data_IF_065839231913
#
_entry.id   IF_065839231913
#
_cell.length_a   1.000
_cell.length_b   1.000
_cell.length_c   1.000
_cell.angle_alpha   90.00
_cell.angle_beta   90.00
_cell.angle_gamma   90.00
#
_symmetry.space_group_name_H-M   'P 1'
#
loop_
_entity.id
_entity.type
_entity.pdbx_description
1 polymer ?
#
# COMPACT_ATOMS: atom_id res chain seq x y z
N UNK A 1 -14.79 23.86 11.90
CA UNK A 1 -14.72 22.24 12.06
C UNK A 1 -13.78 21.79 11.16
N UNK A 2 -12.99 20.57 12.43
CA UNK A 2 -11.58 20.20 11.78
C UNK A 2 -12.16 18.33 12.31
N UNK A 3 -11.76 17.56 11.42
CA UNK A 3 -11.60 16.43 12.41
C UNK A 3 -10.44 15.24 11.26
N UNK A 4 -9.81 14.61 12.44
CA UNK A 4 -8.36 13.52 11.77
C UNK A 4 -8.56 12.61 12.15
N UNK A 5 -8.56 11.31 11.75
CA UNK A 5 -8.00 10.20 12.33
C UNK A 5 -6.84 9.43 12.13
N UNK A 6 -6.92 8.52 12.97
CA UNK A 6 -5.87 8.35 12.88
C UNK A 6 -4.58 7.65 12.01
N UNK A 7 -3.39 8.00 11.77
CA UNK A 7 -2.43 8.20 10.48
C UNK A 7 -1.00 7.97 11.34
N UNK A 8 -0.63 7.08 10.66
CA UNK A 8 1.15 6.95 11.17
C UNK A 8 1.91 6.93 9.54
N UNK A 9 3.13 7.16 9.89
CA UNK A 9 4.12 6.40 8.65
C UNK A 9 4.26 5.23 8.25
N UNK A 10 3.95 4.43 7.43
CA UNK A 10 3.58 3.26 7.10
C UNK A 10 4.71 2.12 6.85
N UNK A 11 5.01 1.35 7.55
CA UNK A 11 6.18 0.36 7.49
C UNK A 11 6.30 -0.70 6.35
N UNK A 12 5.45 -0.70 5.50
CA UNK A 12 4.87 -1.45 4.19
C UNK A 12 4.21 -0.55 3.66
N UNK A 13 4.79 0.06 2.33
CA UNK A 13 4.76 0.81 1.09
C UNK A 13 5.44 0.92 -0.15
N UNK A 14 5.80 -0.49 -0.15
CA UNK A 14 6.07 -0.34 -1.56
C UNK A 14 5.06 -0.70 -2.86
N UNK A 15 3.56 -0.78 -2.34
CA UNK A 15 2.23 -0.32 -3.05
C UNK A 15 0.95 0.54 -2.33
N UNK A 16 0.75 1.16 -3.14
CA UNK A 16 -0.28 2.49 -2.31
C UNK A 16 -1.58 1.83 -1.51
N UNK A 17 -1.77 0.92 -1.84
CA UNK A 17 -2.83 0.27 -1.22
C UNK A 17 -2.22 -0.32 0.14
N UNK A 18 -1.10 -0.79 0.30
CA UNK A 18 -0.22 -1.47 1.58
C UNK A 18 0.25 -0.61 2.12
N UNK A 19 1.01 0.61 1.58
CA UNK A 19 0.67 1.90 2.66
C UNK A 19 -0.46 2.44 3.12
N UNK A 20 -1.64 2.81 2.43
CA UNK A 20 -3.06 3.56 2.49
C UNK A 20 -3.36 2.14 3.80
N UNK A 21 -3.26 0.97 4.19
CA UNK A 21 -3.51 0.08 4.96
C UNK A 21 -2.86 0.13 6.50
N UNK A 22 -1.57 0.01 6.09
CA UNK A 22 -0.48 -0.28 6.97
C UNK A 22 -0.38 1.71 7.49
N UNK A 23 -0.77 2.65 6.53
CA UNK A 23 -0.97 3.97 7.42
C UNK A 23 -1.83 3.91 8.82
N UNK A 24 -2.67 3.06 8.91
CA UNK A 24 -4.12 2.85 9.91
C UNK A 24 -3.47 1.64 10.94
N UNK A 25 -2.99 0.58 10.72
CA UNK A 25 -2.74 -0.51 11.47
C UNK A 25 -1.67 -0.96 12.05
N UNK A 26 -0.65 -0.18 11.02
CA UNK A 26 0.96 -0.66 11.35
C UNK A 26 1.31 -1.10 12.89
N UNK A 27 0.99 -0.58 13.87
CA UNK A 27 1.56 -0.63 15.49
C UNK A 27 0.79 -1.95 15.75
N UNK A 28 -0.88 -2.44 15.36
CA UNK A 28 -1.45 -3.28 15.75
C UNK A 28 -0.80 -4.60 15.25
N UNK A 29 -0.51 -4.50 13.79
CA UNK A 29 -0.40 -5.29 12.71
C UNK A 29 1.06 -5.93 13.22
N UNK A 30 1.88 -5.23 13.67
CA UNK A 30 3.53 -5.39 13.82
C UNK A 30 3.62 -6.31 15.66
N UNK A 31 3.06 -5.12 16.35
CA UNK A 31 3.07 -5.46 17.99
C UNK A 31 2.51 -6.66 18.20
N UNK A 32 1.46 -7.31 17.15
CA UNK A 32 0.62 -8.45 17.83
C UNK A 32 1.45 -9.64 17.05
N UNK A 33 2.53 -9.17 16.37
CA UNK A 33 3.00 -10.42 14.87
C UNK A 33 1.82 -10.66 14.06
N UNK A 34 0.78 -10.34 13.53
CA UNK A 34 -0.16 -10.76 12.73
C UNK A 34 0.14 -10.17 11.36
N UNK A 35 1.41 -9.51 10.80
CA UNK A 35 2.12 -8.95 9.74
C UNK A 35 2.50 -10.19 9.40
N UNK A 36 3.40 -11.04 10.37
CA UNK A 36 4.05 -11.80 9.95
C UNK A 36 3.79 -13.31 9.27
N UNK A 37 2.95 -13.31 9.28
CA UNK A 37 2.53 -14.47 8.79
C UNK A 37 1.77 -14.19 7.57
N UNK A 38 1.85 -12.87 6.90
CA UNK A 38 1.45 -12.58 5.54
C UNK A 38 2.72 -12.10 4.94
N UNK A 39 2.69 -11.85 3.61
CA UNK A 39 4.06 -11.79 3.01
C UNK A 39 5.40 -12.39 2.65
N UNK A 40 4.68 -13.48 3.05
CA UNK A 40 6.25 -14.51 3.19
C UNK A 40 6.53 -14.62 1.90
N UNK A 41 5.65 -14.92 0.42
CA UNK A 41 5.94 -14.95 -1.07
C UNK A 41 5.93 -14.12 -2.05
N UNK A 42 7.04 -14.14 -2.64
CA UNK A 42 7.12 -12.95 -3.81
C UNK A 42 6.35 -13.72 -4.90
N UNK A 43 5.54 -12.59 -6.04
CA UNK A 43 5.36 -13.06 -7.08
C UNK A 43 6.17 -11.92 -8.11
N UNK A 44 6.44 -12.68 -9.66
CA UNK A 44 6.46 -11.49 -10.89
C UNK A 44 5.79 -12.19 -11.75
N UNK A 45 5.22 -11.55 -12.20
CA UNK A 45 4.58 -11.50 -13.63
C UNK A 45 5.28 -10.65 -15.12
N UNK A 46 5.19 -11.75 -15.76
CA UNK A 46 5.99 -11.08 -17.12
C UNK A 46 5.24 -10.46 -17.90
N UNK A 47 3.99 -9.90 -18.15
CA UNK A 47 3.19 -9.29 -18.70
C UNK A 47 3.22 -7.31 -18.38
N UNK A 48 3.43 -7.30 -16.78
CA UNK A 48 4.03 -6.36 -16.02
C UNK A 48 5.08 -5.84 -15.74
N UNK A 49 5.69 -7.01 -16.03
CA UNK A 49 7.45 -7.12 -15.30
C UNK A 49 7.53 -6.46 -13.72
N UNK A 50 6.63 -6.88 -12.84
CA UNK A 50 6.78 -6.66 -11.74
C UNK A 50 6.75 -7.47 -10.65
N UNK A 51 7.54 -7.02 -9.77
CA UNK A 51 7.80 -8.05 -8.47
C UNK A 51 6.42 -7.58 -7.39
N UNK A 52 5.66 -8.41 -7.03
CA UNK A 52 4.67 -7.90 -5.70
C UNK A 52 4.11 -9.19 -4.51
N UNK A 53 4.11 -9.23 -3.62
CA UNK A 53 3.50 -9.99 -2.74
C UNK A 53 2.92 -10.63 -3.28
N UNK A 54 2.73 -12.46 -2.92
CA UNK A 54 2.04 -13.02 -4.15
C UNK A 54 0.40 -12.80 -3.28
N UNK A 55 0.12 -12.63 -2.03
CA UNK A 55 -0.96 -12.22 -1.42
C UNK A 55 -1.81 -10.95 -1.56
N UNK A 56 -1.25 -10.00 -2.33
CA UNK A 56 -1.42 -8.44 -2.94
C UNK A 56 -1.92 -8.47 -3.83
N UNK A 57 -3.75 -8.09 -3.93
CA UNK A 57 -4.54 -7.35 -4.63
C UNK A 57 -4.33 -6.01 -4.76
N UNK A 58 -4.43 -5.55 -6.26
CA UNK A 58 -4.04 -4.11 -6.20
C UNK A 58 -4.78 -2.94 -5.99
N UNK A 59 -6.03 -3.55 -5.90
CA UNK A 59 -7.21 -2.27 -5.51
C UNK A 59 -7.55 -2.91 -4.44
N UNK A 60 -7.27 -3.90 -3.60
CA UNK A 60 -7.85 -4.32 -2.47
C UNK A 60 -7.02 -4.10 -1.12
N UNK A 61 -7.43 -3.22 -0.26
CA UNK A 61 -6.99 -2.78 0.76
C UNK A 61 -7.79 -4.41 1.61
N UNK A 62 -8.66 -5.38 1.10
CA UNK A 62 -8.75 -6.45 1.71
C UNK A 62 -7.37 -7.49 1.60
N UNK A 63 -6.27 -7.45 1.41
CA UNK A 63 -5.33 -7.69 1.93
C UNK A 63 -5.08 -7.81 2.94
N UNK A 64 -5.65 -6.55 3.86
CA UNK A 64 -5.67 -6.64 5.21
C UNK A 64 -6.72 -7.78 5.84
N UNK A 65 -7.06 -8.59 5.05
CA UNK A 65 -7.77 -9.63 5.45
C UNK A 65 -8.92 -9.82 6.53
N UNK A 66 -9.83 -9.08 6.10
CA UNK A 66 -10.94 -8.65 7.10
C UNK A 66 -10.51 -7.50 7.89
N UNK A 67 -9.71 -7.17 8.48
CA UNK A 67 -9.26 -5.87 9.51
C UNK A 67 -10.43 -4.73 9.01
N UNK A 68 -10.16 -4.04 7.56
CA UNK A 68 -11.56 -3.35 7.00
C UNK A 68 -12.92 -3.89 6.71
N UNK A 69 -14.25 -2.79 7.24
CA UNK A 69 -15.36 -2.90 6.84
C UNK A 69 -15.10 -2.03 5.32
N UNK A 70 -15.49 -2.52 4.33
CA UNK A 70 -15.63 -1.23 3.01
C UNK A 70 -17.00 -1.04 2.57
N UNK A 71 -17.26 0.39 2.00
CA UNK A 71 -17.81 1.35 1.25
C UNK A 71 -17.65 1.61 0.00
N UNK A 72 -18.74 1.13 -0.75
CA UNK A 72 -18.50 1.56 -2.27
C UNK A 72 -18.99 2.33 -2.56
N UNK A 73 -18.74 3.78 -3.64
CA UNK A 73 -19.74 4.72 -3.83
C UNK A 73 -19.52 4.95 -4.81
N UNK A 74 -20.20 5.03 -6.09
CA UNK A 74 -19.77 5.57 -7.51
C UNK A 74 -21.05 6.27 -7.68
N UNK A 75 -20.40 7.85 -8.04
CA UNK A 75 -21.24 8.81 -8.39
C UNK A 75 -21.60 9.67 -9.82
N UNK A 76 -22.23 9.67 -10.72
CA UNK A 76 -21.96 10.05 -11.99
C UNK A 76 -21.44 12.00 -11.61
N UNK A 77 -20.11 12.13 -12.76
CA UNK A 77 -19.23 13.44 -12.24
C UNK A 77 -20.84 14.60 -12.57
N UNK A 78 -21.47 14.46 -13.42
CA UNK A 78 -22.32 15.61 -13.46
C UNK A 78 -23.68 15.83 -12.61
N UNK A 79 -23.87 14.78 -11.90
CA UNK A 79 -24.53 14.95 -10.47
C UNK A 79 -23.93 15.19 -9.31
N UNK A 80 -22.80 15.69 -9.46
CA UNK A 80 -22.04 15.77 -7.90
C UNK A 80 -21.07 17.34 -7.94
N UNK A 81 -21.55 17.70 -7.24
CA UNK A 81 -20.97 19.19 -7.01
C UNK A 81 -20.09 19.46 -6.37
N UNK A 82 -19.11 20.34 -5.94
CA UNK A 82 -17.68 20.37 -5.39
C UNK A 82 -18.02 19.92 -3.78
N UNK A 83 -19.36 21.33 -3.22
CA UNK A 83 -20.08 20.90 -1.57
C UNK A 83 -20.64 19.67 -1.23
N UNK A 84 -21.42 18.86 -2.69
CA UNK A 84 -21.97 17.60 -2.52
C UNK A 84 -20.72 16.70 -1.78
N UNK A 85 -19.79 16.37 -2.90
CA UNK A 85 -18.69 15.69 -2.65
C UNK A 85 -18.10 15.90 -1.62
N UNK A 86 -17.79 16.91 -1.23
CA UNK A 86 -16.98 17.42 0.22
C UNK A 86 -17.56 17.28 1.60
N UNK A 87 -18.84 17.75 1.70
CA UNK A 87 -19.59 16.91 2.35
C UNK A 87 -19.62 15.73 2.73
N UNK A 88 -19.91 15.05 1.51
CA UNK A 88 -20.22 13.74 1.72
C UNK A 88 -19.00 13.02 2.51
N UNK A 89 -17.69 13.43 1.54
CA UNK A 89 -16.10 12.51 2.49
C UNK A 89 -16.46 13.71 3.97
N UNK A 90 -16.34 14.34 4.04
CA UNK A 90 -16.56 14.69 5.54
C UNK A 90 -17.47 14.19 6.31
N UNK A 91 -18.44 13.56 6.23
CA UNK A 91 -19.77 12.55 6.70
C UNK A 91 -18.59 11.35 6.96
N UNK A 92 -18.07 10.55 5.80
CA UNK A 92 -17.45 9.68 6.18
C UNK A 92 -16.43 9.64 7.54
N UNK A 93 -15.54 10.64 6.65
CA UNK A 93 -14.47 11.17 8.06
C UNK A 93 -15.30 10.93 9.60
N UNK A 94 -16.43 11.88 9.62
CA UNK A 94 -16.84 11.87 11.08
C UNK A 94 -17.27 10.73 11.69
N UNK A 95 -17.59 9.60 10.93
CA UNK A 95 -18.25 8.20 11.00
C UNK A 95 -17.15 7.20 10.97
N UNK A 96 -15.97 7.30 11.12
CA UNK A 96 -14.53 7.03 11.16
C UNK A 96 -14.37 5.98 9.78
N UNK A 97 -15.17 6.59 8.80
CA UNK A 97 -14.16 6.01 7.73
C UNK A 97 -13.50 7.04 6.59
N UNK A 98 -12.09 6.55 6.53
CA UNK A 98 -10.80 6.45 5.74
C UNK A 98 -12.01 6.36 4.39
N UNK A 99 -11.53 7.75 3.34
CA UNK A 99 -11.84 7.61 2.02
C UNK A 99 -10.47 7.51 1.19
N UNK A 100 -10.81 6.77 0.04
CA UNK A 100 -9.81 6.15 -0.88
C UNK A 100 -10.37 6.93 -2.06
N UNK A 101 -9.91 7.42 -2.91
CA UNK A 101 -10.67 7.87 -3.90
C UNK A 101 -9.30 7.87 -5.32
N UNK A 102 -9.78 7.21 -6.45
CA UNK A 102 -8.80 7.98 -8.21
C UNK A 102 -8.59 9.34 -8.29
N UNK A 103 -7.66 9.93 -8.66
CA UNK A 103 -7.87 10.92 -8.74
C UNK A 103 -7.05 11.38 -10.03
N UNK A 104 -6.73 12.61 -10.87
CA UNK A 104 -5.63 13.20 -11.13
C UNK A 104 -4.54 13.37 -10.68
N UNK A 105 -3.87 13.09 -10.20
CA UNK A 105 -2.13 13.23 -9.59
C UNK A 105 -1.70 14.11 -10.41
N UNK A 106 -1.56 14.55 -12.03
CA UNK A 106 -1.22 15.71 -12.45
C UNK A 106 -1.58 16.84 -11.64
N UNK A 107 -2.52 17.07 -11.57
CA UNK A 107 -3.44 18.36 -11.09
C UNK A 107 -2.90 18.41 -9.58
N UNK A 108 -2.76 17.72 -8.70
CA UNK A 108 -2.44 17.71 -7.31
C UNK A 108 -0.66 18.50 -7.56
N UNK A 109 -0.15 17.60 -7.96
CA UNK A 109 1.26 17.72 -8.54
C UNK A 109 1.72 19.30 -8.38
N UNK A 110 0.96 19.65 -9.89
CA UNK A 110 0.74 21.04 -10.58
C UNK A 110 0.37 21.66 -9.33
N UNK A 111 -0.52 21.60 -8.60
CA UNK A 111 -0.69 22.33 -7.04
C UNK A 111 0.78 22.28 -5.95
N UNK A 112 0.98 21.45 -5.33
CA UNK A 112 1.60 20.82 -4.55
C UNK A 112 3.08 21.71 -4.78
N UNK A 113 3.69 21.38 -5.78
CA UNK A 113 5.17 21.69 -6.07
C UNK A 113 5.30 23.25 -7.46
N UNK A 114 3.78 24.00 -7.72
CA UNK A 114 3.73 24.62 -8.92
C UNK A 114 4.09 24.73 -10.27
N UNK A 115 4.12 23.24 -10.56
CA UNK A 115 4.21 22.67 -11.82
C UNK A 115 3.56 22.41 -12.83
N UNK A 116 3.93 22.83 -14.29
CA UNK A 116 2.44 23.08 -15.37
C UNK A 116 2.86 21.60 -15.90
N UNK A 117 3.17 20.62 -15.47
CA UNK A 117 2.71 19.29 -16.23
C UNK A 117 1.41 19.22 -17.37
N UNK A 118 1.64 19.06 -18.92
CA UNK A 118 0.28 18.71 -19.28
C UNK A 118 0.21 17.13 -19.29
N UNK A 119 -1.22 17.04 -18.85
CA UNK A 119 -1.12 15.48 -18.82
C UNK A 119 -2.08 15.10 -17.84
N UNK A 120 -2.77 13.68 -18.22
CA UNK A 120 -3.52 13.29 -16.68
C UNK A 120 -2.80 11.68 -16.34
N UNK A 121 -2.63 11.88 -15.47
CA UNK A 121 -2.10 10.14 -14.79
C UNK A 121 -2.98 10.28 -13.41
N UNK A 122 -3.40 9.17 -13.61
CA UNK A 122 -4.36 8.18 -12.72
C UNK A 122 -3.67 7.79 -11.56
N UNK A 123 -4.27 8.55 -10.21
CA UNK A 123 -3.64 7.67 -9.17
C UNK A 123 -4.49 7.72 -7.85
N UNK A 124 -4.22 7.34 -7.22
CA UNK A 124 -4.92 7.05 -5.76
C UNK A 124 -4.16 7.97 -4.85
N UNK A 125 -6.10 8.42 -4.21
CA UNK A 125 -5.15 9.06 -3.05
C UNK A 125 -5.68 8.70 -1.95
N UNK A 126 -5.41 8.71 -0.61
CA UNK A 126 -5.87 8.67 1.27
C UNK A 126 -6.10 9.56 1.89
N UNK A 127 -7.92 9.99 1.81
CA UNK A 127 -8.17 10.86 2.91
C UNK A 127 -8.64 10.60 4.35
N UNK A 128 -7.96 10.81 5.32
CA UNK A 128 -7.85 10.95 6.49
C UNK A 128 -7.93 11.38 7.61
N UNK A 129 -8.48 12.81 7.04
CA UNK A 129 -9.31 14.02 7.81
C UNK A 129 -9.41 15.56 6.66
N UNK A 130 -10.02 16.31 7.55
CA UNK A 130 -10.79 17.34 6.81
C UNK A 130 -10.44 18.62 7.71
N UNK A 131 -10.47 19.78 7.28
CA UNK A 131 -10.76 21.27 7.88
C UNK A 131 -11.52 22.26 7.15
N UNK A 132 -12.83 22.60 7.52
CA UNK A 132 -13.66 22.97 6.73
C UNK A 132 -13.67 24.23 7.13
N UNK A 133 -12.70 24.80 8.05
CA UNK A 133 -12.61 26.73 8.51
C UNK A 133 -11.61 26.71 7.24
N UNK A 134 -10.35 26.01 6.93
CA UNK A 134 -9.54 25.92 5.95
C UNK A 134 -9.87 25.38 4.22
N UNK A 135 -10.87 25.25 4.50
CA UNK A 135 -11.43 23.75 3.28
C UNK A 135 -10.38 23.15 2.76
N UNK A 136 -9.81 22.19 3.35
CA UNK A 136 -8.59 21.14 2.92
C UNK A 136 -9.10 20.12 3.41
N UNK A 137 -8.56 18.51 2.50
CA UNK A 137 -8.88 17.57 3.29
C UNK A 137 -7.01 17.79 3.64
N UNK A 138 -6.92 16.19 4.83
CA UNK A 138 -5.30 15.87 4.68
C UNK A 138 -5.50 14.59 4.12
N UNK A 139 -4.59 14.82 3.44
CA UNK A 139 -3.87 13.33 1.90
C UNK A 139 -2.95 12.73 2.48
N UNK A 140 -2.76 11.68 2.57
CA UNK A 140 -1.65 10.95 2.05
C UNK A 140 -1.36 10.41 0.56
N UNK A 141 -0.30 10.26 -0.17
CA UNK A 141 -0.04 9.37 -1.06
C UNK A 141 1.59 9.94 -1.93
N UNK A 142 1.43 9.14 -2.84
CA UNK A 142 2.84 9.60 -3.73
C UNK A 142 2.99 10.50 -4.64
N UNK A 143 2.77 11.81 -4.02
CA UNK A 143 2.46 12.86 -4.80
C UNK A 143 3.58 13.48 -5.70
N UNK A 144 4.54 12.98 -6.04
CA UNK A 144 6.13 13.23 -6.98
C UNK A 144 6.60 11.95 -7.57
N UNK A 145 5.65 10.28 -7.24
CA UNK A 145 6.38 8.98 -7.50
C UNK A 145 7.58 8.33 -6.49
N UNK A 146 8.29 9.42 -5.74
CA UNK A 146 9.24 9.10 -5.00
C UNK A 146 9.09 8.80 -3.66
N UNK A 147 7.97 9.33 -2.59
CA UNK A 147 7.81 9.30 -1.60
C UNK A 147 6.34 9.25 -1.04
N UNK A 148 6.18 8.86 -0.22
CA UNK A 148 4.97 8.59 0.55
C UNK A 148 5.22 9.49 1.84
N UNK A 149 3.86 10.79 1.46
CA UNK A 149 4.41 11.88 1.86
C UNK A 149 2.43 12.57 2.39
N UNK A 150 2.46 13.38 3.38
CA UNK A 150 1.35 14.25 3.90
C UNK A 150 0.94 15.31 2.62
N UNK A 151 0.06 15.85 2.78
CA UNK A 151 -0.54 17.01 1.48
C UNK A 151 -1.87 17.34 2.53
N UNK A 152 -1.93 19.04 2.28
CA UNK A 152 -3.24 19.57 2.87
C UNK A 152 -3.35 20.02 0.90
N UNK A 153 -5.15 19.57 0.97
CA UNK A 153 -5.31 20.11 -1.10
C UNK A 153 -6.74 20.63 -0.48
N UNK A 154 -6.75 21.62 -1.10
CA UNK A 154 -8.06 22.52 -1.23
C UNK A 154 -9.32 22.12 -1.67
N UNK A 155 -10.66 21.98 -1.01
CA UNK A 155 -11.67 21.03 -1.93
C UNK A 155 -11.58 21.33 -3.03
N UNK A 156 -11.51 22.37 -3.52
CA UNK A 156 -11.81 22.98 -4.87
C UNK A 156 -10.56 22.13 -5.88
N UNK A 157 -9.27 21.59 -5.76
CA UNK A 157 -8.58 21.15 -6.04
C UNK A 157 -8.83 19.46 -6.05
N UNK A 158 -9.32 19.20 -4.78
CA UNK A 158 -9.24 17.89 -4.72
C UNK A 158 -10.67 17.90 -5.72
N UNK A 159 -12.10 18.19 -5.61
CA UNK A 159 -12.52 17.94 -6.85
C UNK A 159 -12.44 18.12 -7.96
N UNK A 160 -11.49 18.96 -8.50
CA UNK A 160 -10.84 19.25 -9.54
C UNK A 160 -10.21 17.73 -9.85
N UNK A 161 -9.33 17.26 -9.29
CA UNK A 161 -8.60 16.05 -9.61
C UNK A 161 -9.71 14.89 -9.59
N UNK A 162 -10.55 14.69 -9.07
CA UNK A 162 -11.02 13.66 -9.18
C UNK A 162 -11.75 13.88 -10.33
N UNK A 163 -12.73 15.20 -10.77
CA UNK A 163 -13.36 15.17 -12.27
C UNK A 163 -12.43 14.85 -13.49
N UNK A 164 -11.20 14.66 -13.45
CA UNK A 164 -10.54 14.28 -14.72
C UNK A 164 -10.16 12.66 -14.15
N UNK A 165 -11.14 12.20 -13.51
CA UNK A 165 -10.76 10.33 -13.97
C UNK A 165 -11.45 10.22 -15.70
N UNK A 166 -10.48 10.29 -16.51
CA UNK A 166 -11.50 9.79 -17.84
C UNK A 166 -12.26 8.35 -17.92
N UNK A 167 -12.09 7.64 -17.93
CA UNK A 167 -12.12 6.54 -18.15
C UNK A 167 -13.65 6.24 -17.91
N UNK A 168 -14.41 7.13 -17.10
CA UNK A 168 -15.60 6.43 -16.45
C UNK A 168 -16.95 7.45 -16.33
N UNK A 169 -16.20 8.42 -16.69
CA UNK A 169 -17.63 10.04 -16.26
C UNK A 169 -17.75 9.46 -14.86
N UNK A 170 -17.75 8.79 -13.70
CA UNK A 170 -17.94 8.85 -12.31
C UNK A 170 -16.71 9.09 -11.50
N UNK A 171 -16.98 8.80 -10.40
CA UNK A 171 -16.35 9.52 -9.26
C UNK A 171 -16.66 8.13 -8.20
N UNK A 172 -15.49 7.62 -7.77
CA UNK A 172 -15.27 6.21 -7.35
C UNK A 172 -14.42 7.08 -5.75
N UNK A 173 -15.01 6.50 -5.23
CA UNK A 173 -15.18 6.50 -3.57
C UNK A 173 -14.87 5.29 -2.52
N UNK A 174 -14.02 4.44 -2.25
CA UNK A 174 -14.26 3.49 -1.46
C UNK A 174 -13.77 4.07 0.01
N UNK A 175 -14.58 3.41 1.06
CA UNK A 175 -14.91 4.17 2.36
C UNK A 175 -13.66 2.72 2.89
N UNK A 176 -13.05 3.17 3.94
CA UNK A 176 -12.63 1.95 5.02
C UNK A 176 -12.91 2.26 6.23
N UNK A 177 -13.06 1.07 6.83
CA UNK A 177 -13.46 1.55 8.51
C UNK A 177 -12.61 0.20 9.14
N UNK A 178 -12.06 0.27 10.55
CA UNK A 178 -11.38 -0.62 11.31
C UNK A 178 -12.77 -1.34 11.76
N UNK A 179 -12.62 -2.88 11.92
CA UNK A 179 -13.62 -3.74 12.26
C UNK A 179 -13.10 -3.48 13.68
N UNK A 180 -14.36 -3.10 14.71
CA UNK A 180 -14.05 -2.74 16.03
C UNK A 180 -14.03 -4.72 16.55
N UNK A 181 -12.96 -4.63 17.55
CA UNK A 181 -12.79 -5.69 18.38
C UNK A 181 -12.01 -6.76 17.20
N UNK A 182 -11.28 -6.46 16.41
CA UNK A 182 -10.69 -7.57 15.52
C UNK A 182 -9.62 -8.47 16.06
N UNK A 183 -9.42 -9.22 16.22
CA UNK A 183 -9.00 -9.98 16.55
C UNK A 183 -7.22 -10.40 16.10
N UNK A 184 -6.46 -9.66 16.80
CA UNK A 184 -4.67 -9.61 15.86
C UNK A 184 -4.22 -10.62 16.98
N UNK A 185 -4.40 -11.69 15.73
CA UNK A 185 -3.55 -12.90 15.94
C UNK A 185 -2.30 -13.43 15.43
N UNK A 186 -1.11 -13.84 15.36
CA UNK A 186 -0.09 -14.56 14.49
C UNK A 186 -0.31 -15.93 14.86
N UNK A 187 -0.23 -16.45 13.34
CA UNK A 187 -0.01 -18.32 13.35
C UNK A 187 1.61 -18.51 13.07
N UNK A 188 1.78 -18.71 14.24
CA UNK A 188 3.59 -19.08 14.12
C UNK A 188 4.15 -20.46 13.39
N UNK A 189 2.83 -21.61 13.47
CA UNK A 189 2.91 -22.65 12.81
C UNK A 189 2.51 -22.54 10.84
N UNK A 190 1.79 -21.33 10.54
CA UNK A 190 1.57 -21.10 9.37
C UNK A 190 2.84 -20.32 9.03
N UNK A 191 3.39 -19.85 9.65
CA UNK A 191 4.95 -18.89 8.88
C UNK A 191 6.29 -19.92 8.79
N UNK A 192 6.01 -21.06 10.35
CA UNK A 192 6.73 -21.91 9.88
C UNK A 192 6.74 -22.58 8.54
N UNK A 193 5.48 -23.00 8.30
CA UNK A 193 5.39 -23.82 7.28
C UNK A 193 5.64 -22.99 5.81
N UNK A 194 5.04 -21.89 5.60
CA UNK A 194 5.52 -21.18 4.47
C UNK A 194 6.59 -20.51 4.46
N UNK A 195 7.48 -20.44 5.51
CA UNK A 195 8.90 -20.17 5.07
C UNK A 195 9.62 -21.48 4.99
N UNK A 196 9.30 -22.36 4.88
CA UNK A 196 9.85 -23.98 4.31
C UNK A 196 9.18 -24.04 3.22
N UNK A 197 8.18 -23.51 2.34
CA UNK A 197 7.88 -23.38 0.77
C UNK A 197 8.75 -22.23 0.39
N UNK A 198 8.68 -21.37 0.81
CA UNK A 198 9.99 -20.02 0.49
C UNK A 198 10.93 -20.37 0.46
N UNK A 199 11.70 -21.50 1.66
CA UNK A 199 13.06 -22.06 1.47
C UNK A 199 13.18 -23.01 0.53
N UNK A 200 12.25 -23.51 0.34
CA UNK A 200 12.24 -25.03 -0.66
C UNK A 200 12.01 -24.45 -2.27
N UNK A 201 11.71 -22.96 -2.48
CA UNK A 201 11.13 -22.54 -4.14
C UNK A 201 9.99 -23.29 -4.43
N UNK A 202 9.15 -24.20 -3.72
CA UNK A 202 8.46 -25.12 -4.36
C UNK A 202 7.15 -24.80 -4.22
N UNK A 203 6.62 -23.63 -4.38
CA UNK A 203 5.57 -22.65 -5.31
C UNK A 203 5.41 -22.63 -6.72
N UNK A 204 4.71 -23.37 -7.19
CA UNK A 204 4.75 -23.97 -8.66
C UNK A 204 4.83 -22.89 -9.96
N UNK A 205 5.52 -22.62 -10.39
CA UNK A 205 5.69 -21.56 -11.22
C UNK A 205 4.59 -21.53 -12.34
N UNK A 206 3.91 -20.86 -12.59
CA UNK A 206 3.03 -20.73 -14.52
C UNK A 206 3.27 -19.93 -14.96
N UNK A 207 3.02 -20.49 -16.26
CA UNK A 207 3.18 -20.02 -17.63
C UNK A 207 3.96 -18.38 -17.90
N UNK A 208 3.09 -17.20 -16.88
CA UNK A 208 3.12 -16.10 -17.11
C UNK A 208 3.78 -15.50 -15.95
N UNK A 209 3.93 -16.54 -14.41
CA UNK A 209 4.17 -16.48 -13.09
C UNK A 209 5.01 -17.12 -12.54
N UNK A 210 5.66 -16.11 -11.76
CA UNK A 210 7.40 -16.78 -11.14
C UNK A 210 7.05 -16.68 -9.74
N UNK A 211 7.85 -17.36 -8.94
CA UNK A 211 7.89 -17.11 -7.54
C UNK A 211 8.63 -16.98 -6.76
N UNK A 212 8.76 -16.12 -5.32
CA UNK A 212 10.00 -16.01 -4.39
C UNK A 212 11.15 -16.24 -5.00
N UNK A 213 12.02 -16.84 -4.83
CA UNK A 213 13.72 -16.85 -5.76
C UNK A 213 13.76 -16.59 -6.97
N UNK A 214 12.89 -17.41 -7.94
CA UNK A 214 12.63 -17.15 -9.18
C UNK A 214 12.04 -15.90 -9.69
N UNK A 215 11.01 -15.50 -8.70
CA UNK A 215 10.61 -14.01 -9.11
C UNK A 215 11.74 -13.02 -8.89
N UNK A 216 12.28 -13.42 -8.00
CA UNK A 216 13.43 -12.12 -8.25
C UNK A 216 14.57 -11.87 -8.93
N UNK A 217 14.89 -13.80 -9.73
CA UNK A 217 15.85 -13.75 -10.40
C UNK A 217 15.02 -13.52 -12.12
N UNK A 218 13.82 -13.74 -12.16
CA UNK A 218 13.22 -13.38 -13.05
C UNK A 218 13.35 -11.88 -13.66
N UNK A 219 12.85 -11.73 -12.39
CA UNK A 219 12.99 -9.73 -12.84
C UNK A 219 14.37 -8.91 -12.97
N UNK A 220 15.51 -9.82 -12.47
CA UNK A 220 16.83 -8.74 -12.84
C UNK A 220 17.15 -9.40 -13.74
N UNK A 221 16.79 -10.50 -14.20
CA UNK A 221 17.30 -11.33 -15.68
C UNK A 221 16.47 -10.11 -16.65
N UNK A 222 15.08 -9.94 -17.03
CA UNK A 222 14.45 -8.77 -17.48
C UNK A 222 15.01 -7.09 -17.34
N UNK A 223 15.85 -6.68 -16.27
CA UNK A 223 16.34 -5.60 -16.03
C UNK A 223 17.85 -5.41 -17.04
N UNK A 224 18.32 -6.83 -16.85
CA UNK A 224 19.66 -7.04 -18.00
C UNK A 224 19.30 -7.07 -19.66
N UNK A 225 18.20 -7.43 -19.68
CA UNK A 225 17.46 -7.06 -21.29
C UNK A 225 17.51 -5.85 -21.45
N UNK A 226 17.04 -5.01 -21.03
CA UNK A 226 16.85 -3.61 -20.42
C UNK A 226 15.29 -3.06 -20.45
N UNK A 227 15.11 -3.58 -19.68
CA UNK A 227 13.50 -3.96 -19.07
C UNK A 227 13.24 -2.44 -18.13
N UNK A 228 12.76 -1.13 -18.55
CA UNK A 228 12.87 -0.12 -17.35
C UNK A 228 12.43 -0.50 -15.84
N UNK A 229 13.24 -0.16 -14.73
CA UNK A 229 13.17 -0.36 -13.49
C UNK A 229 11.42 -0.36 -12.89
N UNK A 230 10.94 -1.02 -12.50
CA UNK A 230 10.23 -0.63 -11.97
C UNK A 230 10.44 -0.66 -10.37
N UNK A 231 10.46 0.70 -9.87
CA UNK A 231 11.03 0.83 -8.33
C UNK A 231 10.04 1.04 -7.48
N UNK A 232 8.92 0.33 -7.13
CA UNK A 232 7.82 -0.33 -6.24
C UNK A 232 8.40 -1.87 -6.28
N UNK A 233 8.92 -2.40 -7.68
CA UNK A 233 9.46 -3.81 -7.38
C UNK A 233 10.81 -4.06 -6.64
N UNK A 234 11.87 -2.84 -6.11
CA UNK A 234 12.57 -2.85 -5.76
C UNK A 234 12.28 -2.65 -4.47
N UNK A 235 11.30 -1.40 -3.71
CA UNK A 235 11.26 -1.13 -2.58
C UNK A 235 10.75 -2.83 -2.08
N UNK A 236 9.77 -3.40 -2.38
CA UNK A 236 8.90 -4.87 -2.23
C UNK A 236 9.70 -5.74 -2.01
N UNK A 237 11.03 -5.83 -2.92
CA UNK A 237 11.91 -7.01 -2.75
C UNK A 237 12.81 -6.17 -0.55
N UNK A 238 12.99 -5.24 -0.79
CA UNK A 238 13.73 -4.46 0.29
C UNK A 238 13.15 -4.94 1.20
N UNK A 239 11.33 -4.50 1.32
CA UNK A 239 10.51 -4.31 2.30
C UNK A 239 10.23 -5.75 3.18
N UNK A 240 10.28 -7.10 1.73
CA UNK A 240 10.25 -8.30 2.28
C UNK A 240 11.14 -8.74 2.65
N UNK A 241 12.19 -8.32 2.74
CA UNK A 241 13.64 -8.78 3.56
C UNK A 241 13.68 -8.29 5.08
N UNK A 242 13.26 -6.75 4.94
CA UNK A 242 13.23 -6.31 5.74
C UNK A 242 12.34 -7.14 6.97
N UNK A 243 10.95 -7.47 6.21
CA UNK A 243 9.38 -8.25 6.76
C UNK A 243 10.37 -10.06 7.72
N UNK A 244 11.21 -10.47 6.42
CA UNK A 244 11.70 -11.37 6.85
C UNK A 244 12.63 -10.90 7.94
N UNK A 245 12.92 -10.36 8.26
CA UNK A 245 14.36 -9.91 9.52
C UNK A 245 13.11 -10.53 10.91
N UNK A 246 12.33 -9.26 10.54
CA UNK A 246 11.46 -9.16 11.69
C UNK A 246 10.82 -9.90 12.38
N UNK A 247 10.60 -10.92 11.11
CA UNK A 247 9.73 -12.32 11.41
C UNK A 247 10.33 -12.83 12.31
N UNK A 248 11.61 -13.51 11.55
CA UNK A 248 12.25 -14.08 12.79
C UNK A 248 12.81 -13.83 14.05
N UNK A 249 13.07 -12.44 14.42
CA UNK A 249 13.12 -12.20 15.63
C UNK A 249 11.91 -12.55 16.54
N UNK A 250 10.63 -11.83 16.24
CA UNK A 250 9.08 -12.43 16.31
C UNK A 250 9.35 -13.95 16.25
N UNK A 251 9.39 -14.84 15.66
CA UNK A 251 9.71 -16.07 15.92
C UNK A 251 10.29 -16.72 17.29
N UNK A 252 11.79 -16.10 17.27
CA UNK A 252 12.50 -16.28 18.71
C UNK A 252 11.71 -15.23 19.61
N UNK A 253 11.48 -14.86 19.68
CA UNK A 253 10.90 -14.06 21.53
C UNK A 253 9.94 -15.27 21.31
N UNK A 254 8.90 -15.69 20.54
CA UNK A 254 7.86 -16.91 20.51
C UNK A 254 8.20 -18.21 20.80
N UNK A 255 9.66 -18.29 21.19
CA UNK A 255 10.64 -19.83 21.46
C UNK A 255 11.00 -20.44 20.19
N UNK A 256 10.63 -20.04 19.60
CA UNK A 256 11.11 -20.76 18.36
C UNK A 256 12.67 -20.76 18.40
N UNK A 257 13.44 -21.82 17.98
CA UNK A 257 14.93 -21.83 18.30
C UNK A 257 15.75 -21.63 16.54
N UNK A 258 15.84 -20.31 16.67
CA UNK A 258 15.99 -19.30 15.58
C UNK A 258 17.58 -19.24 15.88
N UNK A 259 18.76 -19.51 14.96
CA UNK A 259 20.35 -19.62 15.28
C UNK A 259 20.64 -17.60 15.01
N UNK A 260 21.42 -17.53 15.59
CA UNK A 260 22.04 -16.00 15.58
C UNK A 260 22.45 -15.63 14.08
N UNK A 261 23.45 -17.36 13.55
CA UNK A 261 24.03 -17.12 12.19
C UNK A 261 23.06 -16.70 11.07
N UNK A 262 21.61 -16.82 11.36
CA UNK A 262 20.57 -17.13 10.38
C UNK A 262 20.11 -15.49 10.46
N UNK A 263 19.87 -14.85 11.60
CA UNK A 263 19.55 -13.36 11.38
C UNK A 263 20.42 -12.66 11.20
N UNK A 264 22.21 -13.23 11.27
CA UNK A 264 22.79 -12.67 11.02
C UNK A 264 23.46 -12.31 9.27
N UNK A 265 22.93 -13.34 8.49
CA UNK A 265 22.83 -13.61 7.54
C UNK A 265 21.22 -13.00 6.54
N UNK A 266 20.74 -12.82 7.55
CA UNK A 266 19.25 -11.72 7.06
C UNK A 266 19.54 -10.02 6.62
N UNK A 267 20.41 -9.74 7.79
CA UNK A 267 20.59 -8.48 8.06
C UNK A 267 21.73 -7.80 6.62
N UNK A 268 22.76 -9.33 6.86
CA UNK A 268 23.63 -8.98 5.44
C UNK A 268 22.83 -8.39 3.67
N UNK A 269 21.77 -9.17 3.86
CA UNK A 269 20.98 -9.17 2.33
C UNK A 269 20.39 -8.15 2.68
N UNK A 270 19.60 -7.52 3.40
CA UNK A 270 18.97 -6.08 4.01
C UNK A 270 19.78 -4.98 3.51
N UNK A 271 21.06 -4.80 3.72
CA UNK A 271 22.05 -3.85 3.37
C UNK A 271 22.60 -4.09 2.12
N UNK A 272 22.54 -5.41 1.60
CA UNK A 272 23.05 -5.41 -0.26
C UNK A 272 21.37 -4.95 -0.63
N UNK A 273 20.29 -5.34 -0.20
CA UNK A 273 19.47 -4.24 -1.24
C UNK A 273 19.07 -3.16 -0.93
N UNK A 274 19.48 -2.75 0.37
CA UNK A 274 19.18 -1.02 0.32
C UNK A 274 20.52 -0.17 -0.62
N UNK A 275 21.46 -1.08 -1.10
CA UNK A 275 22.32 -0.20 -2.42
C UNK A 275 22.12 -0.58 -3.88
N UNK A 276 21.35 -1.40 -4.38
CA UNK A 276 20.07 -0.99 -5.12
C UNK A 276 19.31 -0.88 -5.56
#
# INVERSE_FOLDING_TARGET
MKKILKNVQPSIRAYLGLACCYSIIDEQAFTSGWVYDKYIHLEYTSYDSQIKYADYEHYDFVSAQGVFAKSFIEYPYDFCSETILCEYICKMLDEGEYCFALWNETIITNYLYEKQNPGIYEHGCFVYGYDKDKKVFYTQGYFDNENWEHAQIPFEIFYEALSYCPEKGEIALIGYREIPDYEWESNIPKMIRELNVYKRNSKNDCEDTRYDLNAILSFFANLRLGVPVHVPSLYCIYEHKMLFEKRLDFMKKEGVPIRESDLNKVKELIKISRKV
#
